data_IF_249541181214
#
_entry.id   IF_249541181214
#
_cell.length_a   1.000
_cell.length_b   1.000
_cell.length_c   1.000
_cell.angle_alpha   90.00
_cell.angle_beta   90.00
_cell.angle_gamma   90.00
#
_symmetry.space_group_name_H-M   'P 1'
#
loop_
_entity.id
_entity.type
_entity.pdbx_description
1 polymer ?
#
# COMPACT_ATOMS: atom_id res chain seq x y z
N UNK A 1 4.45 3.32 -9.30
CA UNK A 1 4.02 1.93 -9.29
C UNK A 1 4.73 2.02 -7.94
N UNK A 2 4.00 1.15 -6.99
CA UNK A 2 4.19 1.00 -5.63
C UNK A 2 5.12 -0.29 -5.11
N UNK A 3 6.13 -0.73 -4.50
CA UNK A 3 6.31 -1.62 -4.07
C UNK A 3 6.47 -1.70 -1.93
N UNK A 4 6.29 -2.67 -2.03
CA UNK A 4 6.56 -3.06 -0.39
C UNK A 4 8.41 -4.26 -0.45
N UNK A 5 8.50 -3.93 0.75
CA UNK A 5 10.21 -4.88 0.83
C UNK A 5 10.45 -4.93 2.34
N UNK A 6 10.82 -6.09 2.40
CA UNK A 6 11.39 -6.27 3.84
C UNK A 6 12.51 -5.07 3.96
N UNK A 7 12.75 -4.49 5.82
CA UNK A 7 13.07 -3.78 6.24
C UNK A 7 14.62 -4.21 6.06
N UNK A 8 14.74 -5.50 6.93
CA UNK A 8 16.04 -6.09 7.54
C UNK A 8 17.33 -6.49 5.96
N UNK A 9 16.33 -6.99 4.95
CA UNK A 9 16.92 -7.35 3.84
C UNK A 9 17.12 -6.22 2.69
N UNK A 10 15.91 -5.25 2.70
CA UNK A 10 15.71 -4.20 1.68
C UNK A 10 15.18 -5.34 0.50
N UNK A 11 14.93 -6.91 0.61
CA UNK A 11 14.46 -7.42 -0.91
C UNK A 11 12.81 -6.81 -1.02
N UNK A 12 12.46 -6.56 -2.28
CA UNK A 12 11.37 -6.42 -2.67
C UNK A 12 10.71 -7.58 -2.18
N UNK A 13 9.38 -7.31 -2.03
CA UNK A 13 8.39 -8.26 -1.36
C UNK A 13 6.98 -8.59 -2.37
N UNK A 14 6.85 -7.16 -2.97
CA UNK A 14 5.65 -6.62 -4.20
C UNK A 14 5.74 -6.12 -4.68
N UNK A 15 4.94 -5.93 -5.79
CA UNK A 15 4.80 -4.41 -6.64
C UNK A 15 3.14 -4.78 -6.68
N UNK A 16 3.32 -3.48 -6.29
CA UNK A 16 1.71 -2.83 -6.88
C UNK A 16 1.44 -1.67 -7.99
N UNK A 17 1.30 -2.65 -9.46
CA UNK A 17 0.95 -1.48 -10.92
C UNK A 17 -0.12 -1.41 -11.14
N UNK A 18 -0.97 -0.90 -10.24
CA UNK A 18 -2.35 -0.53 -10.87
C UNK A 18 -2.59 1.16 -11.53
N UNK A 19 -1.84 1.64 -10.71
CA UNK A 19 -2.10 3.17 -11.11
C UNK A 19 -1.32 3.61 -13.08
N UNK A 20 -2.36 4.45 -13.40
CA UNK A 20 -1.63 4.90 -15.04
C UNK A 20 -1.26 5.85 -14.97
N UNK A 21 -1.03 6.55 -13.57
CA UNK A 21 0.12 7.82 -13.78
C UNK A 21 0.77 7.76 -12.71
N UNK A 22 1.58 9.03 -12.20
CA UNK A 22 2.80 9.24 -11.03
C UNK A 22 1.48 8.72 -9.19
N UNK A 23 1.65 7.84 -8.80
CA UNK A 23 1.46 8.32 -7.40
C UNK A 23 2.19 9.27 -6.48
N UNK A 24 1.05 9.77 -6.18
CA UNK A 24 1.52 11.18 -5.41
C UNK A 24 1.45 11.18 -4.25
N UNK A 25 0.58 10.12 -3.19
CA UNK A 25 0.63 10.30 -2.25
C UNK A 25 0.16 8.76 -1.34
N UNK A 26 0.87 8.41 -0.30
CA UNK A 26 0.37 7.00 0.11
C UNK A 26 -0.08 7.29 1.21
N UNK A 27 -0.63 6.43 2.30
CA UNK A 27 -1.29 6.25 3.54
C UNK A 27 -1.32 4.90 4.18
N UNK A 28 -0.84 4.58 5.09
CA UNK A 28 -0.96 3.55 5.99
C UNK A 28 -2.17 3.40 7.22
N UNK A 29 -3.18 2.72 7.22
CA UNK A 29 -4.06 2.34 8.25
C UNK A 29 -3.63 0.99 8.95
N UNK A 30 -3.76 1.18 9.89
CA UNK A 30 -4.18 0.01 10.82
C UNK A 30 -5.59 -0.21 11.13
N UNK A 31 -6.39 -1.22 10.40
CA UNK A 31 -7.73 -1.44 11.21
C UNK A 31 -7.51 -1.93 12.35
N UNK A 32 -7.74 -1.67 12.92
CA UNK A 32 -8.22 -1.82 14.98
C UNK A 32 -9.41 -2.89 14.86
N UNK A 33 -9.20 -3.73 14.00
CA UNK A 33 -10.59 -4.40 14.42
C UNK A 33 -10.23 -6.01 15.38
N UNK A 34 -10.26 -5.42 17.06
CA UNK A 34 -10.60 -6.54 17.69
C UNK A 34 -10.41 -7.75 17.99
N UNK A 35 -9.39 -8.12 17.15
CA UNK A 35 -9.29 -10.17 17.63
C UNK A 35 -7.38 -10.00 17.27
N UNK A 36 -6.40 -8.70 17.13
CA UNK A 36 -5.38 -8.87 16.85
C UNK A 36 -4.59 -9.38 16.29
N UNK A 37 -5.23 -9.87 14.58
CA UNK A 37 -4.67 -9.84 13.74
C UNK A 37 -3.62 -8.75 12.58
N UNK A 38 -3.77 -7.67 13.32
CA UNK A 38 -3.20 -6.70 12.90
C UNK A 38 -2.98 -6.47 11.26
N UNK A 39 -3.82 -6.41 10.31
CA UNK A 39 -3.65 -6.71 8.74
C UNK A 39 -3.81 -4.93 8.79
N UNK A 40 -3.19 -4.73 7.76
CA UNK A 40 -2.77 -3.09 7.45
C UNK A 40 -3.09 -2.60 6.01
N UNK A 41 -4.31 -1.73 6.11
CA UNK A 41 -4.79 -1.15 4.59
C UNK A 41 -3.57 -0.21 4.01
N UNK A 42 -3.40 -0.36 3.09
CA UNK A 42 -2.53 0.72 2.41
C UNK A 42 -3.40 1.34 1.14
N UNK A 43 -3.44 2.93 1.51
CA UNK A 43 -4.14 3.69 0.39
C UNK A 43 -3.24 4.36 -0.29
N UNK A 44 -3.02 4.57 -1.69
CA UNK A 44 -2.52 5.26 -2.42
C UNK A 44 -3.05 6.15 -3.25
N UNK A 45 -2.65 7.54 -3.58
CA UNK A 45 -3.27 8.54 -4.40
C UNK A 45 -2.40 8.76 -5.92
N UNK A 46 -3.00 8.93 -6.65
CA UNK A 46 -2.02 8.85 -8.20
C UNK A 46 -3.30 10.15 -9.20
N UNK A 47 -2.04 10.73 -9.91
CA UNK A 47 -2.49 11.84 -10.78
C UNK A 47 -3.26 11.21 -12.31
N UNK A 48 -3.78 10.17 -12.09
CA UNK A 48 -4.63 9.28 -13.02
C UNK A 48 -6.25 9.30 -11.93
N UNK A 49 -6.56 10.56 -11.60
CA UNK A 49 -7.59 10.73 -10.64
C UNK A 49 -8.35 9.56 -9.79
N UNK A 50 -7.47 8.33 -9.44
CA UNK A 50 -7.97 7.73 -8.69
C UNK A 50 -7.12 7.69 -7.52
N UNK A 51 -7.82 7.18 -6.52
CA UNK A 51 -7.61 6.06 -4.76
C UNK A 51 -7.65 4.98 -5.38
N UNK A 52 -6.82 4.09 -4.62
CA UNK A 52 -6.57 3.06 -4.74
C UNK A 52 -6.27 2.17 -2.86
N UNK A 53 -7.03 1.42 -2.65
CA UNK A 53 -6.95 0.48 -1.39
C UNK A 53 -6.75 -0.45 -1.86
N UNK A 54 -5.44 -1.01 -1.08
CA UNK A 54 -4.72 -2.65 -0.67
C UNK A 54 -5.65 -2.79 0.28
N UNK A 55 -5.84 -4.13 0.32
CA UNK A 55 -6.05 -5.03 1.98
C UNK A 55 -4.70 -7.06 1.28
N UNK A 56 -4.57 -7.07 2.17
CA UNK A 56 -3.63 -8.37 2.18
C UNK A 56 -4.98 -10.00 1.62
#
# INVERSE_FOLDING_TARGET
MIKLWELSSGRDLIALSSHSAAVVALAFAREAYRNGSGDGILVSGSSDNTLKVWQP
#
